data_IF_525949258197
#
_entry.id   IF_525949258197
#
_cell.length_a   1.000
_cell.length_b   1.000
_cell.length_c   1.000
_cell.angle_alpha   90.00
_cell.angle_beta   90.00
_cell.angle_gamma   90.00
#
_symmetry.space_group_name_H-M   'P 1'
#
loop_
_entity.id
_entity.type
_entity.pdbx_description
1 polymer ?
#
# COMPACT_ATOMS: atom_id res chain seq x y z
N UNK A 1 5.15 -0.56 11.44
CA UNK A 1 5.59 -0.51 10.56
C UNK A 1 5.87 0.30 9.63
N UNK A 2 6.61 0.53 8.36
CA UNK A 2 6.97 2.22 7.58
C UNK A 2 5.84 2.13 7.04
N UNK A 3 5.52 3.47 6.84
CA UNK A 3 4.44 4.00 5.78
C UNK A 3 5.04 3.12 4.41
N UNK A 4 5.82 3.22 4.03
CA UNK A 4 6.45 3.01 2.80
C UNK A 4 6.08 1.46 2.72
N UNK A 5 6.17 0.79 3.65
CA UNK A 5 5.79 -0.64 3.36
C UNK A 5 4.54 -0.97 3.22
N UNK A 6 3.70 0.25 3.97
CA UNK A 6 1.89 0.11 4.18
C UNK A 6 1.68 0.00 2.93
N UNK A 7 2.02 1.67 1.75
CA UNK A 7 1.59 1.93 0.65
C UNK A 7 1.99 0.53 -0.14
N UNK A 8 3.57 0.80 -0.29
CA UNK A 8 4.01 -0.54 -0.92
C UNK A 8 3.23 -1.67 -0.91
N UNK A 9 2.34 -2.40 0.02
CA UNK A 9 1.90 -3.42 0.51
C UNK A 9 0.06 -3.19 -0.73
N UNK A 10 -0.02 -2.23 -0.47
CA UNK A 10 -1.80 -2.10 -0.68
C UNK A 10 -1.40 -1.37 -3.01
N UNK A 11 -0.35 -0.75 -3.00
CA UNK A 11 -0.33 -0.58 -4.53
C UNK A 11 0.60 -1.69 -4.73
N UNK A 12 0.96 -2.40 -4.77
CA UNK A 12 1.01 -3.66 -5.73
C UNK A 12 0.80 -4.76 -5.24
N UNK A 13 -0.46 -5.00 -6.54
CA UNK A 13 -0.92 -5.68 -7.17
C UNK A 13 -1.06 -5.50 -8.80
N UNK A 14 -0.98 -6.45 -9.52
CA UNK A 14 -0.89 -6.23 -10.78
C UNK A 14 -2.36 -5.53 -11.49
N UNK A 15 -2.37 -4.62 -11.29
CA UNK A 15 -3.31 -3.71 -11.99
C UNK A 15 -2.63 -3.30 -13.65
N UNK A 16 -3.30 -4.29 -15.24
CA UNK A 16 -3.20 -3.43 -16.07
C UNK A 16 -3.71 -1.97 -15.67
N UNK A 17 -3.06 -1.03 -15.11
CA UNK A 17 -3.05 0.62 -15.97
C UNK A 17 -3.39 0.96 -16.80
N UNK A 18 -4.23 1.56 -17.30
CA UNK A 18 -4.38 2.42 -18.56
C UNK A 18 -3.60 3.48 -18.57
N UNK A 19 -2.70 4.10 -19.36
CA UNK A 19 -1.52 5.16 -19.74
C UNK A 19 -2.41 6.63 -19.52
N UNK A 20 -2.46 7.22 -18.80
CA UNK A 20 -3.09 8.42 -18.79
C UNK A 20 -3.11 8.98 -17.28
N UNK A 21 -1.72 9.80 -16.91
CA UNK A 21 -1.75 10.54 -15.64
C UNK A 21 -0.36 11.50 -15.63
N UNK A 22 -0.29 12.51 -15.96
CA UNK A 22 1.37 13.55 -16.18
C UNK A 22 2.15 13.76 -14.56
N UNK A 23 2.81 14.34 -14.50
CA UNK A 23 3.98 14.07 -13.98
C UNK A 23 3.70 15.90 -13.52
N UNK A 24 4.00 16.12 -12.79
CA UNK A 24 4.27 17.19 -11.92
C UNK A 24 5.96 17.36 -11.01
N UNK A 25 6.68 17.97 -11.41
CA UNK A 25 7.95 18.12 -10.39
C UNK A 25 7.98 19.24 -9.17
N UNK A 26 8.89 18.56 -8.54
CA UNK A 26 9.30 19.43 -7.14
C UNK A 26 10.18 20.12 -7.56
N UNK A 27 10.31 21.40 -6.62
CA UNK A 27 11.37 22.27 -6.80
C UNK A 27 12.77 22.04 -6.25
N UNK A 28 13.73 22.29 -6.58
CA UNK A 28 15.14 22.14 -5.98
C UNK A 28 15.77 23.30 -5.80
N UNK A 29 16.50 23.21 -4.09
CA UNK A 29 16.91 24.32 -3.99
C UNK A 29 18.17 24.16 -3.27
N UNK A 30 19.20 24.33 -4.00
CA UNK A 30 20.92 24.14 -3.73
C UNK A 30 21.28 25.65 -3.71
N UNK A 31 21.81 25.75 -2.81
CA UNK A 31 23.06 26.95 -2.45
C UNK A 31 22.38 27.55 -1.70
N UNK A 32 22.98 28.14 -0.59
CA UNK A 32 23.53 29.36 0.29
C UNK A 32 24.94 28.99 1.34
N UNK A 33 26.23 29.17 0.09
CA UNK A 33 27.41 29.54 1.29
C UNK A 33 27.64 31.12 1.03
N UNK A 34 27.84 31.80 2.09
CA UNK A 34 29.24 32.83 1.85
C UNK A 34 28.64 33.15 3.38
N UNK A 35 29.36 33.22 4.10
CA UNK A 35 31.33 34.40 4.00
C UNK A 35 31.25 35.27 5.18
N UNK A 36 31.83 34.86 6.32
CA UNK A 36 32.37 36.11 7.45
C UNK A 36 33.61 37.07 6.79
N UNK A 37 33.55 38.53 7.31
CA UNK A 37 34.74 38.92 7.55
C UNK A 37 34.37 40.09 8.59
N UNK A 38 35.42 40.65 9.32
CA UNK A 38 36.63 40.66 9.27
C UNK A 38 36.57 41.23 10.77
N UNK A 39 38.50 41.37 11.39
CA UNK A 39 38.81 41.94 12.72
C UNK A 39 38.93 43.47 12.45
N UNK A 40 38.76 44.05 13.82
CA UNK A 40 39.83 44.70 14.32
C UNK A 40 39.31 45.94 15.15
N UNK A 41 39.55 45.91 16.03
CA UNK A 41 40.58 47.22 17.20
C UNK A 41 40.96 46.57 18.29
N UNK A 42 42.34 46.67 18.12
CA UNK A 42 43.43 46.63 19.08
C UNK A 42 43.23 48.11 20.42
N UNK A 43 43.67 47.89 21.83
CA UNK A 43 43.85 48.92 23.06
C UNK A 43 44.68 47.69 23.99
N UNK A 44 45.82 47.99 24.32
CA UNK A 44 46.44 48.29 25.23
C UNK A 44 46.48 48.00 26.76
N UNK A 45 47.64 46.95 26.77
CA UNK A 45 47.53 46.57 28.51
C UNK A 45 48.21 48.01 29.48
N UNK A 46 48.13 47.56 30.58
CA UNK A 46 49.28 47.94 31.21
C UNK A 46 48.36 48.49 32.89
N UNK A 47 48.66 48.74 34.03
CA UNK A 47 48.65 47.39 35.00
C UNK A 47 48.12 47.53 36.26
N UNK A 48 47.72 46.42 37.20
CA UNK A 48 47.09 46.32 38.15
C UNK A 48 47.52 47.39 39.21
N UNK A 49 46.93 48.00 40.45
CA UNK A 49 47.83 47.89 41.64
C UNK A 49 46.68 46.49 42.64
N UNK A 50 47.24 46.31 43.30
CA UNK A 50 46.66 44.84 43.98
C UNK A 50 46.55 46.02 45.30
N UNK A 51 45.34 45.77 46.06
CA UNK A 51 45.82 45.84 47.65
C UNK A 51 43.73 44.79 47.59
N UNK A 52 44.48 44.00 48.93
CA UNK A 52 44.15 43.12 49.60
C UNK A 52 42.83 43.96 50.67
N UNK A 53 41.50 42.95 50.75
CA UNK A 53 40.90 43.78 51.34
C UNK A 53 40.66 42.32 52.11
N UNK A 54 39.85 41.73 53.38
CA UNK A 54 39.84 40.57 54.02
C UNK A 54 38.63 40.05 53.86
N UNK A 55 38.80 38.30 53.95
CA UNK A 55 37.97 37.70 53.31
C UNK A 55 36.98 37.92 55.16
N UNK A 56 35.91 38.49 54.89
CA UNK A 56 34.59 38.40 55.47
C UNK A 56 34.27 37.55 54.68
N UNK A 57 33.29 36.61 55.49
CA UNK A 57 32.44 35.78 55.35
C UNK A 57 31.07 35.97 54.94
N UNK A 58 30.68 36.93 53.86
CA UNK A 58 29.59 37.74 53.36
C UNK A 58 28.26 36.83 53.73
N UNK A 59 26.88 36.55 53.93
CA UNK A 59 26.41 36.40 53.67
C UNK A 59 25.47 36.50 52.13
N UNK A 60 25.10 35.83 51.72
CA UNK A 60 24.63 35.90 50.19
C UNK A 60 23.64 37.02 49.85
N UNK A 61 24.02 37.90 49.30
CA UNK A 61 23.09 39.24 49.14
C UNK A 61 22.78 39.26 48.21
N UNK A 62 22.31 38.49 47.04
CA UNK A 62 21.48 38.28 45.88
C UNK A 62 21.08 36.50 46.32
N UNK A 63 19.79 36.76 45.32
CA UNK A 63 19.07 35.35 45.08
C UNK A 63 17.97 35.61 44.05
N UNK A 64 18.99 34.14 43.25
CA UNK A 64 17.92 34.13 41.48
C UNK A 64 16.74 33.06 41.56
N UNK A 65 15.91 33.38 41.66
CA UNK A 65 14.67 32.68 41.19
C UNK A 65 14.70 31.61 39.76
N UNK A 66 14.64 30.66 39.41
CA UNK A 66 14.95 29.89 37.80
C UNK A 66 13.45 29.43 37.78
N UNK A 67 12.48 29.66 36.88
CA UNK A 67 11.04 29.25 36.88
C UNK A 67 11.02 28.56 35.51
N UNK A 68 10.41 27.29 35.47
CA UNK A 68 10.41 26.33 34.55
C UNK A 68 9.45 26.42 34.43
N UNK A 69 8.55 26.70 33.05
CA UNK A 69 7.06 26.47 32.59
C UNK A 69 7.14 26.45 31.06
N UNK A 70 5.86 26.29 30.37
CA UNK A 70 5.34 25.48 29.38
C UNK A 70 4.86 26.76 28.35
N UNK A 71 4.34 26.70 27.09
CA UNK A 71 3.75 28.28 25.92
C UNK A 71 2.84 28.68 27.13
N UNK A 72 1.82 27.85 27.87
CA UNK A 72 0.72 28.17 28.18
C UNK A 72 0.82 28.97 29.44
N UNK A 73 1.99 28.78 30.11
CA UNK A 73 2.33 29.51 31.44
C UNK A 73 2.23 28.12 32.59
N UNK A 74 1.66 26.70 32.79
CA UNK A 74 1.45 26.10 33.50
C UNK A 74 3.19 25.66 33.52
N UNK A 75 3.52 25.65 35.24
CA UNK A 75 4.72 25.05 35.69
C UNK A 75 5.00 23.70 35.35
N UNK A 76 5.92 23.60 34.76
CA UNK A 76 6.81 21.90 34.58
C UNK A 76 7.18 21.74 35.57
N UNK A 77 7.86 22.22 36.68
CA UNK A 77 8.30 22.05 38.15
C UNK A 77 8.94 22.76 39.02
N UNK A 78 8.39 22.90 40.57
CA UNK A 78 8.99 23.24 41.03
C UNK A 78 10.09 24.79 40.76
N UNK A 79 9.84 25.87 41.21
CA UNK A 79 11.27 27.22 40.68
C UNK A 79 12.70 26.48 41.86
N UNK A 80 13.65 26.93 41.12
CA UNK A 80 14.50 26.51 41.78
C UNK A 80 15.84 27.96 42.04
N UNK A 81 16.18 27.88 43.12
CA UNK A 81 16.57 29.30 44.16
C UNK A 81 18.27 29.17 43.94
N UNK A 82 18.92 29.90 43.50
CA UNK A 82 19.88 29.93 43.77
C UNK A 82 20.57 31.57 44.39
N UNK A 83 21.30 31.28 45.12
CA UNK A 83 21.63 32.82 45.89
C UNK A 83 22.90 32.90 45.73
N UNK A 84 23.79 33.62 46.07
CA UNK A 84 25.45 34.27 45.54
C UNK A 84 25.60 35.71 46.12
N UNK A 85 26.91 36.42 45.93
CA UNK A 85 27.16 37.58 45.84
C UNK A 85 26.99 38.41 44.83
N UNK A 86 26.39 39.39 44.95
CA UNK A 86 26.17 40.70 43.89
C UNK A 86 27.78 40.92 42.71
N UNK A 87 27.46 40.24 41.93
CA UNK A 87 29.00 40.72 41.37
C UNK A 87 29.76 39.45 40.64
N UNK A 88 29.27 38.26 41.50
CA UNK A 88 29.80 36.70 41.31
C UNK A 88 29.09 36.36 39.84
N UNK A 89 30.14 35.58 38.75
CA UNK A 89 29.44 34.99 38.03
C UNK A 89 28.06 33.76 38.17
N UNK A 90 27.15 33.73 37.52
CA UNK A 90 26.34 32.72 37.76
C UNK A 90 26.25 31.60 36.44
N UNK A 91 26.69 30.54 37.11
CA UNK A 91 26.65 29.37 36.68
C UNK A 91 25.64 28.54 36.64
N UNK A 92 24.79 28.57 35.41
CA UNK A 92 23.74 28.07 35.35
C UNK A 92 23.72 26.95 34.71
N UNK A 93 23.21 25.57 35.02
CA UNK A 93 22.89 24.11 33.53
C UNK A 93 21.68 24.51 33.49
N UNK A 94 20.72 24.93 32.31
CA UNK A 94 19.59 24.63 32.29
C UNK A 94 19.01 23.18 32.07
N UNK A 95 17.67 23.00 32.86
CA UNK A 95 17.03 21.64 33.28
C UNK A 95 16.69 21.35 31.59
N UNK A 96 17.24 19.96 31.34
CA UNK A 96 15.94 19.41 30.30
C UNK A 96 15.18 18.59 30.71
N UNK A 97 13.97 18.92 29.63
CA UNK A 97 12.84 18.25 29.89
C UNK A 97 12.45 16.96 29.27
N UNK A 98 12.29 16.06 29.59
CA UNK A 98 11.78 14.83 28.35
C UNK A 98 10.55 15.27 27.49
N UNK A 99 10.70 15.18 26.18
CA UNK A 99 9.49 15.25 25.17
C UNK A 99 9.28 17.17 25.54
N UNK A 100 10.41 17.97 25.82
CA UNK A 100 10.01 19.28 25.53
C UNK A 100 11.62 19.90 24.70
N UNK A 101 11.36 20.96 24.29
CA UNK A 101 12.16 21.68 23.55
C UNK A 101 12.40 23.03 24.37
N UNK A 102 13.54 23.95 24.91
CA UNK A 102 13.92 25.12 25.79
C UNK A 102 13.95 25.91 24.50
N UNK A 103 12.54 26.96 24.78
CA UNK A 103 12.36 27.89 23.30
C UNK A 103 12.65 29.44 24.01
N UNK A 104 12.29 29.63 24.61
CA UNK A 104 12.46 31.31 25.31
C UNK A 104 13.43 31.16 27.05
N UNK A 105 14.33 32.03 26.96
CA UNK A 105 14.93 32.35 28.20
C UNK A 105 14.41 33.69 28.54
N UNK A 106 13.75 34.39 29.24
CA UNK A 106 13.46 35.67 29.89
C UNK A 106 14.18 35.90 30.96
N UNK A 107 14.65 37.42 31.39
CA UNK A 107 15.71 38.04 32.41
C UNK A 107 17.03 36.99 32.61
N UNK A 108 17.45 36.69 31.86
CA UNK A 108 18.86 35.87 31.94
C UNK A 108 19.87 36.85 31.93
N UNK A 109 20.46 36.49 32.73
CA UNK A 109 21.78 37.22 33.20
C UNK A 109 23.32 35.84 33.63
N UNK A 110 24.34 36.66 33.28
CA UNK A 110 25.39 36.14 33.61
C UNK A 110 26.28 36.14 35.06
N UNK A 111 25.97 37.28 35.65
CA UNK A 111 26.02 37.39 36.95
C UNK A 111 25.11 37.85 38.18
N UNK A 112 25.26 37.70 39.17
CA UNK A 112 24.25 38.13 40.17
C UNK A 112 24.53 39.87 40.27
N UNK A 113 23.29 40.44 39.42
CA UNK A 113 23.09 42.02 39.26
C UNK A 113 22.37 42.73 40.31
N UNK A 114 21.46 41.55 40.90
CA UNK A 114 20.20 42.31 42.08
C UNK A 114 20.24 41.86 42.85
N UNK A 115 19.61 42.25 44.36
CA UNK A 115 19.01 42.06 45.34
C UNK A 115 18.30 40.35 45.03
N UNK A 116 17.10 40.93 44.03
CA UNK A 116 16.45 39.69 43.88
C UNK A 116 16.27 39.59 42.19
N UNK A 117 15.72 38.89 41.52
CA UNK A 117 15.88 38.60 40.07
C UNK A 117 15.33 37.15 39.93
N UNK A 118 14.47 37.33 38.41
CA UNK A 118 14.24 35.57 38.06
C UNK A 118 14.64 35.78 36.38
N UNK A 119 14.81 34.41 36.64
CA UNK A 119 15.18 33.60 35.17
C UNK A 119 13.91 32.32 34.53
N UNK A 120 12.71 33.34 33.70
CA UNK A 120 12.10 32.07 33.05
C UNK A 120 12.52 31.60 31.95
N UNK A 121 12.71 30.22 32.09
CA UNK A 121 12.55 28.93 30.67
C UNK A 121 11.47 28.70 30.60
N UNK A 122 10.83 28.94 29.62
CA UNK A 122 9.55 28.36 28.43
C UNK A 122 9.94 27.42 27.49
N UNK A 123 9.34 26.46 27.89
CA UNK A 123 9.82 25.36 27.07
C UNK A 123 8.40 24.82 26.08
N UNK A 124 8.67 23.95 25.07
CA UNK A 124 7.50 23.40 24.22
C UNK A 124 7.59 22.19 24.03
N UNK A 125 6.82 21.78 23.39
CA UNK A 125 6.39 20.09 23.99
C UNK A 125 6.77 19.93 22.30
N UNK A 126 7.63 18.50 22.32
CA UNK A 126 8.05 18.28 20.82
C UNK A 126 7.11 17.78 20.21
N UNK A 127 7.17 18.26 19.02
CA UNK A 127 5.84 17.85 17.61
C UNK A 127 6.03 15.81 17.27
N UNK A 128 4.51 15.69 17.85
CA UNK A 128 4.96 14.00 17.26
C UNK A 128 4.34 13.82 15.98
N UNK A 129 4.90 12.63 15.48
CA UNK A 129 4.03 12.11 14.02
C UNK A 129 2.73 12.44 14.40
N UNK A 130 1.84 12.35 13.11
CA UNK A 130 1.10 12.11 12.52
C UNK A 130 -0.19 11.17 12.79
N UNK A 131 -1.18 10.96 13.39
CA UNK A 131 -1.98 9.28 13.18
C UNK A 131 -2.49 9.70 12.07
N UNK A 132 -2.14 8.68 10.86
CA UNK A 132 -3.17 8.80 9.86
C UNK A 132 -4.30 7.52 10.05
N UNK A 133 -5.73 7.96 9.21
CA UNK A 133 -7.08 6.96 9.54
C UNK A 133 -7.60 6.94 8.00
N UNK A 134 -7.56 5.74 8.02
CA UNK A 134 -8.11 5.39 6.67
C UNK A 134 -9.36 4.62 6.81
N UNK A 135 -10.35 4.62 6.03
CA UNK A 135 -11.68 3.97 5.78
C UNK A 135 -11.52 2.51 4.82
N UNK A 136 -11.63 2.08 4.95
CA UNK A 136 -11.28 0.89 3.39
C UNK A 136 -12.35 -0.44 3.76
N UNK A 137 -13.01 -0.46 2.31
CA UNK A 137 -13.80 -1.24 2.40
C UNK A 137 -12.83 -2.67 2.20
N UNK A 138 -13.21 -3.65 3.08
CA UNK A 138 -12.91 -5.02 3.58
C UNK A 138 -13.13 -5.76 2.60
N UNK A 139 -14.08 -5.78 1.85
CA UNK A 139 -14.39 -6.91 0.83
C UNK A 139 -13.77 -6.39 -0.72
N UNK A 140 -13.62 -5.08 -0.96
CA UNK A 140 -12.82 -4.98 -2.42
C UNK A 140 -12.08 -3.81 -2.62
N UNK A 141 -11.33 -3.72 -1.05
CA UNK A 141 -10.16 -3.08 -0.42
C UNK A 141 -10.13 -1.61 -1.32
N UNK A 142 -10.83 -1.14 -1.89
CA UNK A 142 -10.67 0.37 -1.74
C UNK A 142 -11.19 1.19 -0.85
N UNK A 143 -10.36 2.69 -0.85
CA UNK A 143 -11.13 3.52 0.01
C UNK A 143 -12.01 4.22 0.24
N UNK A 144 -13.16 4.26 1.39
CA UNK A 144 -14.11 4.66 1.03
C UNK A 144 -14.13 6.30 1.30
N UNK A 145 -13.58 7.06 1.51
CA UNK A 145 -13.38 8.49 1.30
C UNK A 145 -11.84 8.77 1.91
N UNK A 146 -11.48 9.99 1.55
CA UNK A 146 -10.13 10.59 1.94
C UNK A 146 -10.01 10.41 3.17
N UNK A 147 -8.10 9.58 2.97
CA UNK A 147 -7.71 9.89 4.29
C UNK A 147 -7.87 11.24 5.43
N UNK A 148 -7.90 10.61 6.81
CA UNK A 148 -8.06 11.71 7.84
C UNK A 148 -6.64 11.78 8.37
N UNK A 149 -6.10 12.86 9.29
CA UNK A 149 -5.08 12.42 10.38
C UNK A 149 -5.51 13.39 11.48
N UNK A 150 -5.11 13.23 12.59
CA UNK A 150 -4.99 13.85 13.80
C UNK A 150 -3.37 14.41 14.11
N UNK A 151 -3.53 15.52 14.75
CA UNK A 151 -2.39 16.42 15.24
C UNK A 151 -2.16 16.24 16.91
N UNK A 152 -0.87 16.19 17.49
CA UNK A 152 -0.56 16.19 19.17
C UNK A 152 0.22 16.61 19.34
N UNK A 153 1.24 16.61 20.82
CA UNK A 153 2.21 16.72 21.53
C UNK A 153 3.20 15.18 21.46
N UNK A 154 4.23 15.06 21.64
CA UNK A 154 4.50 14.09 22.00
C UNK A 154 4.17 13.35 23.14
N UNK A 155 3.99 11.82 23.45
CA UNK A 155 3.32 11.52 24.15
C UNK A 155 1.78 11.99 24.79
N UNK A 156 0.84 12.97 23.83
CA UNK A 156 -0.42 13.38 24.29
C UNK A 156 -0.78 11.75 23.89
N UNK A 157 -2.02 11.95 24.60
CA UNK A 157 -3.25 10.84 25.06
C UNK A 157 -4.41 10.84 23.38
N UNK A 158 -4.62 9.99 22.75
CA UNK A 158 -6.02 10.09 21.49
C UNK A 158 -6.64 8.49 22.08
N UNK A 159 -7.60 8.83 21.45
CA UNK A 159 -9.04 8.06 21.38
C UNK A 159 -9.70 8.40 20.35
N UNK A 160 -9.89 7.14 19.36
CA UNK A 160 -10.27 7.25 18.03
C UNK A 160 -11.73 6.53 17.53
N UNK A 161 -12.63 7.23 17.28
CA UNK A 161 -13.88 6.54 16.71
C UNK A 161 -13.55 6.35 15.10
N UNK A 162 -14.56 5.56 14.81
CA UNK A 162 -14.41 5.08 13.65
C UNK A 162 -15.14 6.25 12.84
N UNK A 163 -14.83 6.83 11.45
CA UNK A 163 -15.47 7.55 10.86
C UNK A 163 -17.49 6.92 10.08
N UNK A 164 -18.41 7.70 10.13
CA UNK A 164 -18.93 7.26 9.76
C UNK A 164 -19.24 7.59 7.80
N UNK A 165 -19.80 6.77 7.27
CA UNK A 165 -19.53 5.99 6.11
C UNK A 165 -20.87 5.97 5.78
N UNK A 166 -21.89 6.43 4.92
CA UNK A 166 -22.99 5.80 4.29
C UNK A 166 -23.23 4.80 3.06
N UNK A 167 -23.88 4.11 4.04
CA UNK A 167 -24.37 2.67 3.60
C UNK A 167 -23.61 1.60 3.92
N UNK A 168 -22.88 1.92 5.07
CA UNK A 168 -21.48 1.22 5.50
C UNK A 168 -21.25 1.20 6.98
N UNK A 169 -20.97 -0.06 7.89
CA UNK A 169 -21.49 -0.62 8.98
C UNK A 169 -19.30 -0.76 9.10
N UNK A 170 -18.76 -0.72 10.31
CA UNK A 170 -17.49 -0.89 11.01
C UNK A 170 -17.36 -2.26 11.04
N UNK A 171 -16.78 -3.18 10.63
CA UNK A 171 -16.65 -4.67 11.24
C UNK A 171 -15.23 -4.48 11.93
N UNK A 172 -14.50 -4.44 11.68
CA UNK A 172 -12.82 -4.23 12.49
C UNK A 172 -11.99 -2.99 12.11
N UNK A 173 -10.97 -2.70 13.12
CA UNK A 173 -9.89 -1.63 13.33
C UNK A 173 -8.39 -2.27 12.82
N UNK A 174 -7.32 -1.96 12.00
CA UNK A 174 -5.84 -2.21 12.51
C UNK A 174 -5.75 -1.43 12.91
N UNK A 175 -4.26 -0.85 13.50
CA UNK A 175 -3.77 -0.21 14.30
C UNK A 175 -4.49 0.24 15.50
N UNK A 176 -3.38 1.39 16.28
CA UNK A 176 -3.53 2.01 17.52
C UNK A 176 -5.39 2.62 18.11
N UNK A 177 -6.15 2.11 18.11
CA UNK A 177 -7.39 3.03 17.97
C UNK A 177 -7.33 4.12 19.24
N UNK A 178 -6.58 3.97 20.29
CA UNK A 178 -6.13 4.56 21.42
C UNK A 178 -4.75 4.53 21.45
N UNK A 179 -4.38 5.05 22.47
CA UNK A 179 -2.90 5.54 22.57
C UNK A 179 -2.36 6.46 23.05
N UNK A 180 -1.07 6.78 22.62
CA UNK A 180 -0.14 7.83 22.63
C UNK A 180 0.67 8.13 21.38
N UNK A 181 0.40 9.55 20.55
CA UNK A 181 1.38 10.65 19.60
C UNK A 181 2.82 10.02 19.86
N UNK A 182 3.66 9.40 19.12
CA UNK A 182 4.85 8.50 19.01
C UNK A 182 5.35 9.75 18.28
N UNK A 183 7.13 9.97 18.61
CA UNK A 183 8.03 10.97 17.28
C UNK A 183 7.66 9.98 15.80
N UNK A 184 7.20 9.06 15.68
CA UNK A 184 6.88 8.28 14.08
C UNK A 184 5.21 8.47 14.02
N UNK A 185 5.18 8.11 12.89
CA UNK A 185 3.58 8.62 12.38
C UNK A 185 2.92 7.02 12.57
N UNK A 186 1.98 7.24 13.42
CA UNK A 186 0.94 5.83 12.89
C UNK A 186 0.05 5.96 12.67
N UNK A 187 -0.86 4.80 12.15
CA UNK A 187 -1.81 3.98 10.94
C UNK A 187 -2.78 3.97 11.54
N UNK A 188 -3.80 4.27 11.76
CA UNK A 188 -5.29 3.45 12.04
C UNK A 188 -6.18 2.85 10.54
N UNK A 189 -6.54 1.73 10.48
CA UNK A 189 -7.35 1.63 9.29
C UNK A 189 -8.79 1.31 10.07
N UNK A 190 -9.91 1.66 9.56
CA UNK A 190 -11.46 0.96 9.82
C UNK A 190 -12.18 0.02 8.84
N UNK A 191 -12.13 -0.81 9.27
CA UNK A 191 -12.41 -1.58 7.13
C UNK A 191 -14.43 -1.76 7.83
N UNK A 192 -14.47 -1.71 6.19
CA UNK A 192 -16.20 -1.71 6.74
C UNK A 192 -16.78 -2.65 5.86
N UNK A 193 -17.56 -3.28 5.78
CA UNK A 193 -18.72 -3.77 4.58
C UNK A 193 -19.88 -2.83 4.53
N UNK A 194 -20.30 -2.98 3.34
CA UNK A 194 -21.72 -2.94 3.25
C UNK A 194 -23.15 -3.18 3.82
N UNK A 195 -23.51 -2.13 3.77
CA UNK A 195 -24.76 -2.46 5.11
C UNK A 195 -25.76 -3.44 4.63
N UNK A 196 -25.72 -3.73 2.97
CA UNK A 196 -27.22 -4.48 2.29
C UNK A 196 -26.09 -6.53 2.86
N UNK A 197 -24.81 -6.09 3.15
CA UNK A 197 -24.03 -7.58 2.49
C UNK A 197 -24.05 -8.52 4.25
N UNK A 198 -24.68 -9.19 4.42
CA UNK A 198 -24.85 -10.32 5.26
C UNK A 198 -23.01 -10.85 5.53
N UNK A 199 -22.71 -11.89 4.52
CA UNK A 199 -21.55 -12.12 4.25
C UNK A 199 -20.89 -12.25 2.46
N UNK A 200 -19.71 -12.46 2.67
CA UNK A 200 -18.79 -12.22 1.54
C UNK A 200 -17.49 -14.06 1.60
N UNK A 201 -17.90 -14.29 0.80
CA UNK A 201 -17.07 -15.89 0.54
C UNK A 201 -16.59 -15.80 -0.85
N UNK A 202 -15.56 -16.35 -1.15
CA UNK A 202 -14.62 -16.49 -2.64
C UNK A 202 -14.21 -17.80 -2.47
N UNK A 203 -15.17 -18.72 -2.20
CA UNK A 203 -15.26 -20.16 -2.01
C UNK A 203 -15.30 -20.49 -3.73
N UNK A 204 -14.71 -21.29 -4.37
CA UNK A 204 -15.21 -22.02 -5.49
C UNK A 204 -16.16 -22.69 -6.15
N UNK A 205 -17.01 -22.09 -6.88
CA UNK A 205 -17.98 -22.86 -7.13
C UNK A 205 -18.83 -22.80 -8.39
N UNK A 206 -19.72 -23.61 -8.66
CA UNK A 206 -20.45 -23.63 -10.34
C UNK A 206 -21.42 -23.36 -10.53
N UNK A 207 -22.12 -22.59 -10.87
CA UNK A 207 -23.55 -22.51 -11.73
C UNK A 207 -23.76 -22.88 -13.10
N UNK A 208 -24.46 -24.04 -12.90
CA UNK A 208 -25.55 -24.93 -14.49
C UNK A 208 -26.45 -23.68 -14.64
N UNK A 209 -26.53 -23.26 -15.86
CA UNK A 209 -27.97 -22.45 -15.97
C UNK A 209 -29.04 -23.08 -17.07
N UNK A 210 -30.37 -23.12 -16.45
CA UNK A 210 -31.54 -23.82 -17.09
C UNK A 210 -31.97 -23.11 -17.98
N UNK A 211 -31.77 -21.80 -17.95
CA UNK A 211 -32.59 -20.77 -19.31
C UNK A 211 -31.43 -19.73 -19.26
N UNK A 212 -31.57 -19.08 -20.50
CA UNK A 212 -31.23 -17.86 -20.65
C UNK A 212 -31.44 -16.52 -19.55
N UNK A 213 -29.98 -16.14 -18.99
CA UNK A 213 -30.17 -15.39 -18.00
C UNK A 213 -29.42 -14.05 -18.04
N UNK A 214 -30.05 -13.11 -17.39
CA UNK A 214 -29.40 -11.54 -18.07
C UNK A 214 -29.00 -11.17 -16.21
N UNK A 215 -28.02 -10.68 -16.82
CA UNK A 215 -26.85 -10.77 -15.28
C UNK A 215 -27.17 -9.33 -14.73
N UNK A 216 -26.78 -8.94 -13.58
CA UNK A 216 -26.77 -7.78 -13.06
C UNK A 216 -25.33 -6.93 -12.77
N UNK A 217 -24.67 -5.73 -13.09
CA UNK A 217 -23.21 -5.33 -12.97
C UNK A 217 -22.88 -5.60 -11.07
N UNK A 218 -23.90 -5.29 -9.94
CA UNK A 218 -23.54 -5.66 -8.85
C UNK A 218 -25.12 -6.42 -8.07
N UNK A 219 -24.78 -6.87 -6.91
CA UNK A 219 -26.22 -7.30 -6.34
C UNK A 219 -27.13 -6.27 -6.50
N UNK A 220 -28.20 -6.39 -6.28
CA UNK A 220 -29.54 -5.38 -6.84
C UNK A 220 -29.32 -4.38 -7.85
N UNK A 221 -28.04 -4.06 -8.25
CA UNK A 221 -27.64 -3.23 -9.29
C UNK A 221 -28.77 -3.29 -10.86
N UNK A 222 -27.48 -2.85 -12.06
CA UNK A 222 -28.65 -2.45 -12.64
C UNK A 222 -28.15 -3.75 -13.83
N UNK A 223 -29.49 -4.36 -14.43
CA UNK A 223 -29.18 -5.54 -15.57
C UNK A 223 -28.35 -4.97 -16.70
N UNK A 224 -26.95 -5.99 -16.77
CA UNK A 224 -26.31 -5.78 -17.62
C UNK A 224 -26.76 -6.28 -19.57
N UNK A 225 -26.18 -5.87 -20.30
CA UNK A 225 -26.07 -6.41 -21.44
C UNK A 225 -25.66 -7.93 -21.51
N UNK A 226 -25.33 -8.23 -20.65
CA UNK A 226 -24.24 -9.44 -20.76
C UNK A 226 -25.58 -11.05 -20.54
N UNK A 227 -25.50 -11.67 -21.29
CA UNK A 227 -26.75 -12.98 -21.40
C UNK A 227 -25.92 -14.17 -21.28
N UNK A 228 -26.59 -14.84 -20.18
CA UNK A 228 -25.77 -16.78 -20.02
C UNK A 228 -26.91 -17.35 -20.77
N UNK A 229 -25.69 -17.84 -21.33
CA UNK A 229 -27.02 -18.47 -21.97
C UNK A 229 -27.15 -20.25 -21.52
N UNK A 230 -28.39 -20.63 -21.84
CA UNK A 230 -28.62 -21.95 -21.48
C UNK A 230 -28.00 -23.42 -20.74
N UNK A 231 -27.78 -24.36 -20.27
CA UNK A 231 -27.01 -25.32 -20.44
C UNK A 231 -25.57 -24.84 -20.46
N UNK A 232 -24.70 -23.96 -20.13
CA UNK A 232 -23.53 -23.30 -19.43
C UNK A 232 -23.53 -23.61 -18.00
N UNK A 233 -22.11 -23.98 -17.98
CA UNK A 233 -21.83 -23.61 -16.41
C UNK A 233 -20.88 -22.93 -16.09
N UNK A 234 -21.08 -21.83 -15.33
CA UNK A 234 -19.48 -20.77 -14.91
C UNK A 234 -19.44 -21.20 -13.76
N UNK A 235 -17.64 -20.65 -13.64
CA UNK A 235 -17.04 -21.15 -12.11
C UNK A 235 -17.88 -19.59 -11.40
N UNK A 236 -18.07 -19.65 -10.45
CA UNK A 236 -18.11 -18.26 -9.38
C UNK A 236 -16.76 -17.88 -8.90
N UNK A 237 -16.55 -16.47 -8.91
CA UNK A 237 -15.33 -16.31 -8.28
C UNK A 237 -15.90 -15.37 -6.90
N UNK A 238 -16.64 -15.17 -6.68
CA UNK A 238 -16.80 -14.02 -5.42
C UNK A 238 -18.68 -14.68 -4.98
N UNK A 239 -19.29 -14.95 -3.69
CA UNK A 239 -20.71 -15.02 -3.22
C UNK A 239 -20.84 -13.71 -2.43
N UNK A 240 -21.90 -13.38 -2.51
CA UNK A 240 -22.69 -12.08 -1.56
C UNK A 240 -23.87 -12.64 -1.23
N UNK A 241 -24.05 -13.16 0.03
CA UNK A 241 -25.15 -13.33 0.93
C UNK A 241 -25.91 -11.47 1.14
N UNK A 242 -26.80 -11.61 0.99
CA UNK A 242 -27.68 -10.06 1.39
C UNK A 242 -28.14 -10.14 2.41
N UNK A 243 -28.46 -9.29 3.16
CA UNK A 243 -29.29 -9.29 4.34
C UNK A 243 -30.61 -9.52 4.24
N UNK A 244 -31.17 -9.14 2.76
CA UNK A 244 -32.29 -10.18 2.70
C UNK A 244 -32.55 -11.19 2.86
N UNK A 245 -31.43 -12.02 2.46
CA UNK A 245 -31.58 -13.53 2.45
C UNK A 245 -31.11 -13.72 0.79
N UNK A 246 -31.09 -13.18 -0.20
CA UNK A 246 -30.25 -13.52 -1.72
C UNK A 246 -29.12 -13.97 -1.65
N UNK A 247 -28.64 -14.83 -2.60
CA UNK A 247 -27.58 -15.01 -2.94
C UNK A 247 -27.17 -14.76 -3.86
N UNK A 248 -25.82 -13.96 -4.39
CA UNK A 248 -25.65 -13.47 -5.21
C UNK A 248 -24.30 -13.66 -5.45
N UNK A 249 -23.90 -14.18 -6.90
CA UNK A 249 -22.70 -15.35 -7.33
C UNK A 249 -21.89 -14.07 -8.45
N UNK A 250 -20.70 -13.80 -8.38
CA UNK A 250 -20.13 -13.23 -9.46
C UNK A 250 -19.46 -14.13 -10.09
N UNK A 251 -19.78 -14.36 -11.59
CA UNK A 251 -19.13 -14.80 -12.70
C UNK A 251 -17.92 -14.35 -13.61
N UNK A 252 -17.58 -13.28 -12.96
CA UNK A 252 -16.72 -12.47 -13.39
C UNK A 252 -16.60 -11.20 -14.01
N UNK A 253 -15.35 -10.12 -13.73
CA UNK A 253 -16.00 -8.44 -13.28
C UNK A 253 -16.95 -8.12 -12.86
N UNK A 254 -17.84 -7.50 -13.73
CA UNK A 254 -19.31 -7.08 -13.15
C UNK A 254 -20.13 -8.02 -13.61
N UNK A 255 -20.40 -8.84 -13.62
CA UNK A 255 -21.20 -10.11 -14.11
C UNK A 255 -21.73 -11.18 -13.06
N UNK A 256 -23.23 -10.57 -12.49
CA UNK A 256 -23.43 -11.29 -11.43
C UNK A 256 -25.05 -11.66 -11.63
N UNK A 257 -24.62 -12.73 -10.84
CA UNK A 257 -26.41 -13.42 -11.00
C UNK A 257 -27.03 -13.56 -9.53
N UNK A 258 -28.41 -13.64 -9.10
CA UNK A 258 -28.54 -13.89 -8.00
C UNK A 258 -29.36 -15.22 -8.33
N UNK A 259 -29.37 -16.05 -7.09
CA UNK A 259 -29.28 -17.59 -7.59
C UNK A 259 -30.78 -17.97 -7.12
N UNK A 260 -31.23 -18.28 -7.99
CA UNK A 260 -32.63 -18.99 -7.90
C UNK A 260 -32.59 -20.47 -8.82
N UNK A 261 -33.51 -21.09 -7.90
CA UNK A 261 -33.12 -22.92 -8.09
C UNK A 261 -33.85 -23.27 -9.20
N UNK A 262 -34.87 -22.57 -9.39
CA UNK A 262 -35.58 -22.85 -10.82
C UNK A 262 -34.98 -22.20 -12.19
N UNK A 263 -33.90 -21.57 -11.81
CA UNK A 263 -33.46 -21.08 -13.08
C UNK A 263 -32.06 -21.69 -13.12
N UNK A 264 -31.19 -22.17 -11.87
CA UNK A 264 -30.06 -22.44 -11.98
C UNK A 264 -29.66 -23.62 -11.24
N UNK A 265 -28.60 -24.42 -10.86
CA UNK A 265 -28.20 -25.13 -10.04
C UNK A 265 -26.70 -24.80 -9.80
N UNK A 266 -26.54 -25.21 -8.49
CA UNK A 266 -25.26 -24.71 -7.51
C UNK A 266 -24.32 -26.09 -7.60
N UNK A 267 -23.22 -25.95 -8.38
CA UNK A 267 -22.30 -27.51 -7.52
C UNK A 267 -20.76 -26.50 -7.24
N UNK A 268 -20.33 -27.61 -6.13
CA UNK A 268 -18.81 -27.07 -5.85
C UNK A 268 -18.08 -27.79 -5.96
N UNK A 269 -18.38 -28.67 -7.00
CA UNK A 269 -17.22 -29.50 -7.76
C UNK A 269 -17.19 -29.11 -9.30
N UNK A 270 -16.49 -29.10 -10.12
CA UNK A 270 -16.24 -28.79 -11.66
C UNK A 270 -17.06 -29.89 -11.73
N UNK A 271 -18.19 -29.31 -12.91
CA UNK A 271 -18.94 -30.66 -13.42
C UNK A 271 -17.57 -31.14 -14.81
N UNK A 272 -17.66 -31.95 -14.62
CA UNK A 272 -16.25 -32.74 -15.52
C UNK A 272 -17.11 -33.03 -16.79
N UNK A 273 -16.98 -32.06 -17.73
CA UNK A 273 -17.32 -32.68 -19.33
C UNK A 273 -16.33 -32.20 -20.30
N UNK A 274 -15.36 -32.90 -20.27
CA UNK A 274 -14.22 -32.50 -21.61
C UNK A 274 -15.16 -32.68 -22.69
N UNK A 275 -15.23 -31.58 -23.19
CA UNK A 275 -15.88 -31.77 -24.80
C UNK A 275 -14.88 -32.66 -25.53
N UNK A 276 -15.52 -33.74 -25.98
CA UNK A 276 -14.52 -34.50 -26.78
C UNK A 276 -15.03 -33.43 -28.14
N UNK A 277 -14.25 -32.57 -28.71
CA UNK A 277 -14.28 -32.16 -29.66
C UNK A 277 -14.28 -33.30 -30.89
N UNK A 278 -15.23 -33.29 -31.55
CA UNK A 278 -15.35 -34.17 -32.23
C UNK A 278 -14.75 -34.07 -33.98
N UNK A 279 -13.92 -35.16 -34.19
CA UNK A 279 -12.79 -35.23 -35.21
C UNK A 279 -13.18 -34.74 -36.40
N UNK A 280 -13.36 -33.28 -36.58
CA UNK A 280 -13.76 -32.98 -38.17
C UNK A 280 -12.46 -32.79 -38.84
N UNK A 281 -11.99 -34.17 -39.47
CA UNK A 281 -10.84 -34.45 -40.37
C UNK A 281 -11.34 -34.64 -41.45
N UNK A 282 -12.73 -34.19 -41.92
CA UNK A 282 -13.52 -34.17 -42.95
C UNK A 282 -12.70 -33.90 -44.20
N UNK A 283 -11.77 -32.58 -44.27
CA UNK A 283 -11.25 -31.84 -45.00
C UNK A 283 -9.53 -32.07 -45.55
N UNK A 284 -8.88 -33.41 -45.12
CA UNK A 284 -7.81 -33.85 -45.92
C UNK A 284 -7.62 -34.06 -46.77
N UNK A 285 -6.86 -33.34 -47.25
CA UNK A 285 -5.74 -33.43 -48.62
C UNK A 285 -5.06 -34.78 -48.94
N UNK A 286 -4.81 -35.75 -49.03
CA UNK A 286 -4.40 -37.00 -49.55
C UNK A 286 -3.20 -36.63 -50.18
N UNK A 287 -2.12 -36.55 -49.88
CA UNK A 287 -0.42 -36.10 -50.74
C UNK A 287 0.52 -37.40 -50.62
N UNK A 288 1.56 -37.67 -51.55
CA UNK A 288 2.70 -38.45 -51.49
C UNK A 288 3.74 -37.79 -51.93
N UNK A 289 4.16 -36.49 -50.87
CA UNK A 289 4.86 -36.21 -51.41
C UNK A 289 6.27 -35.88 -50.50
N UNK A 290 7.43 -35.65 -50.90
CA UNK A 290 8.90 -35.74 -49.51
C UNK A 290 9.20 -33.83 -49.37
N UNK A 291 8.98 -33.87 -47.80
CA UNK A 291 9.69 -32.82 -47.55
C UNK A 291 10.71 -33.31 -46.41
N UNK A 292 12.21 -32.73 -46.45
CA UNK A 292 13.05 -32.28 -45.54
C UNK A 292 12.62 -31.16 -44.47
N UNK A 293 12.47 -31.95 -43.11
CA UNK A 293 12.22 -30.80 -42.17
C UNK A 293 13.22 -30.05 -41.40
N UNK A 294 12.34 -28.81 -41.74
CA UNK A 294 13.69 -27.52 -41.19
C UNK A 294 13.05 -27.06 -40.17
N UNK A 295 14.53 -27.20 -39.30
CA UNK A 295 14.19 -27.12 -37.81
C UNK A 295 15.05 -26.37 -36.86
N UNK A 296 15.20 -26.49 -35.46
CA UNK A 296 16.51 -25.87 -35.01
C UNK A 296 17.66 -27.40 -35.43
N UNK A 297 18.52 -27.25 -35.42
CA UNK A 297 19.83 -27.67 -35.84
C UNK A 297 19.99 -28.69 -34.78
N UNK A 298 20.35 -29.98 -34.92
CA UNK A 298 20.29 -30.75 -33.58
C UNK A 298 19.32 -30.60 -32.90
N UNK A 299 17.95 -30.65 -32.97
CA UNK A 299 16.91 -31.11 -32.76
C UNK A 299 15.47 -31.54 -33.16
N UNK A 300 14.91 -32.21 -32.19
CA UNK A 300 14.03 -32.33 -32.84
C UNK A 300 12.03 -32.10 -32.78
N UNK A 301 11.80 -31.93 -33.82
CA UNK A 301 10.34 -30.93 -34.30
C UNK A 301 9.40 -31.83 -33.89
N UNK A 302 8.44 -31.63 -32.82
CA UNK A 302 7.18 -32.85 -32.01
C UNK A 302 5.86 -32.53 -33.11
N UNK A 303 5.61 -33.84 -32.97
CA UNK A 303 4.18 -34.02 -34.28
C UNK A 303 3.46 -34.52 -33.09
N UNK A 304 1.80 -33.91 -33.81
CA UNK A 304 0.79 -34.21 -32.66
C UNK A 304 -0.41 -34.94 -33.50
N UNK A 305 -1.01 -35.86 -32.47
CA UNK A 305 -2.17 -36.64 -33.47
C UNK A 305 -2.76 -36.00 -34.12
N UNK A 306 -3.47 -34.59 -33.58
CA UNK A 306 -3.97 -34.50 -34.45
C UNK A 306 -3.50 -32.68 -34.92
N UNK A 307 -3.98 -31.49 -35.53
CA UNK A 307 -3.55 -30.17 -35.30
C UNK A 307 -4.00 -29.83 -34.15
N UNK A 308 -3.23 -28.87 -33.81
CA UNK A 308 -3.70 -28.48 -32.15
C UNK A 308 -3.50 -29.17 -31.04
N UNK A 309 -3.86 -30.57 -31.27
CA UNK A 309 -3.64 -31.89 -30.71
C UNK A 309 -2.25 -31.58 -29.49
N UNK A 310 -2.24 -33.31 -28.99
CA UNK A 310 -1.18 -33.72 -28.02
C UNK A 310 -0.30 -33.79 -28.86
N UNK A 311 1.12 -33.62 -27.98
CA UNK A 311 2.32 -34.30 -28.42
C UNK A 311 2.62 -36.00 -28.54
N UNK A 312 2.45 -36.44 -29.61
CA UNK A 312 2.20 -37.93 -29.72
C UNK A 312 4.22 -38.69 -30.24
N UNK A 313 4.51 -37.93 -31.08
CA UNK A 313 6.03 -38.56 -31.28
C UNK A 313 7.04 -37.26 -32.04
N UNK A 314 8.42 -37.54 -32.13
CA UNK A 314 9.38 -36.47 -33.15
C UNK A 314 9.82 -36.92 -33.58
N UNK A 315 10.66 -35.95 -34.76
CA UNK A 315 10.98 -36.11 -35.96
C UNK A 315 12.77 -34.93 -36.04
N UNK A 316 13.95 -36.09 -35.99
CA UNK A 316 15.09 -34.92 -36.26
C UNK A 316 15.00 -33.87 -37.51
N UNK A 317 15.91 -32.67 -37.09
CA UNK A 317 16.09 -31.98 -38.10
C UNK A 317 16.78 -32.69 -39.03
N UNK A 318 16.53 -32.18 -40.38
CA UNK A 318 17.21 -32.03 -41.78
C UNK A 318 16.34 -33.58 -41.93
N UNK A 319 15.98 -34.73 -41.61
CA UNK A 319 15.16 -35.60 -41.67
C UNK A 319 14.14 -35.71 -43.01
N UNK A 320 14.70 -36.04 -44.31
CA UNK A 320 13.53 -36.45 -45.11
C UNK A 320 12.33 -37.11 -45.08
N UNK A 321 11.11 -36.70 -45.12
CA UNK A 321 9.66 -36.89 -44.57
C UNK A 321 9.25 -37.05 -45.60
N UNK A 322 8.08 -38.20 -45.55
CA UNK A 322 6.63 -38.19 -46.42
C UNK A 322 5.44 -37.92 -45.66
N UNK A 323 4.95 -37.18 -47.00
CA UNK A 323 4.14 -36.10 -46.47
C UNK A 323 2.83 -37.13 -46.50
N UNK A 324 1.99 -37.52 -46.18
CA UNK A 324 0.68 -38.15 -46.72
C UNK A 324 -0.72 -37.48 -46.36
N UNK A 325 -1.12 -36.60 -45.74
CA UNK A 325 -1.89 -35.56 -45.85
C UNK A 325 -1.40 -33.98 -45.37
N UNK A 326 -2.37 -33.48 -46.05
CA UNK A 326 -2.52 -31.71 -45.28
C UNK A 326 -4.38 -31.82 -44.99
N UNK A 327 -4.17 -30.60 -43.94
CA UNK A 327 -5.25 -29.87 -43.61
C UNK A 327 -5.13 -28.47 -43.47
N UNK A 328 -6.26 -27.87 -43.49
CA UNK A 328 -5.83 -26.52 -43.13
C UNK A 328 -6.86 -26.09 -41.94
N UNK A 329 -6.58 -25.54 -40.58
CA UNK A 329 -7.40 -25.25 -39.74
C UNK A 329 -7.29 -23.73 -38.94
N UNK A 330 -8.24 -22.86 -38.55
CA UNK A 330 -7.85 -21.60 -38.15
C UNK A 330 -6.50 -21.07 -39.14
N UNK A 331 -6.41 -21.27 -40.31
CA UNK A 331 -5.71 -20.23 -41.02
C UNK A 331 -4.25 -21.01 -41.49
N UNK A 332 -3.86 -21.94 -40.21
CA UNK A 332 -2.06 -22.73 -40.56
C UNK A 332 -2.64 -23.65 -41.49
N UNK A 333 -1.57 -24.42 -41.90
CA UNK A 333 -1.87 -25.63 -42.94
C UNK A 333 -0.61 -26.75 -42.24
N UNK A 334 -1.58 -27.87 -42.26
CA UNK A 334 -0.67 -28.44 -41.69
C UNK A 334 -0.65 -29.85 -42.61
N UNK A 335 0.26 -30.58 -41.98
CA UNK A 335 0.89 -31.98 -42.58
C UNK A 335 0.67 -33.03 -42.01
N UNK A 336 0.53 -34.43 -42.73
CA UNK A 336 0.70 -35.28 -41.76
C UNK A 336 2.19 -36.25 -42.18
N UNK A 337 2.33 -36.64 -41.22
CA UNK A 337 3.70 -37.28 -41.56
C UNK A 337 3.32 -38.73 -41.62
N UNK A 338 3.21 -39.30 -42.60
CA UNK A 338 3.17 -40.75 -42.49
C UNK A 338 1.82 -41.01 -41.57
N UNK A 339 2.54 -42.12 -40.30
CA UNK A 339 1.74 -42.07 -39.47
C UNK A 339 2.36 -41.95 -38.03
N UNK A 340 3.30 -40.73 -38.20
CA UNK A 340 4.52 -40.48 -36.78
C UNK A 340 3.51 -39.33 -36.30
N UNK A 341 2.41 -38.65 -37.01
CA UNK A 341 1.80 -37.37 -36.59
C UNK A 341 2.39 -35.91 -37.49
N UNK A 342 1.20 -34.83 -37.07
CA UNK A 342 1.04 -33.56 -37.72
C UNK A 342 1.79 -32.91 -37.89
N UNK A 343 2.73 -32.11 -38.17
CA UNK A 343 3.49 -31.01 -38.35
C UNK A 343 2.72 -29.49 -39.39
N UNK A 344 3.50 -28.54 -38.73
CA UNK A 344 3.04 -27.57 -39.00
C UNK A 344 3.67 -26.90 -40.73
N UNK A 345 3.20 -26.42 -42.02
CA UNK A 345 3.61 -26.36 -43.19
C UNK A 345 5.52 -25.24 -42.65
N UNK A 346 5.61 -24.63 -41.58
CA UNK A 346 6.52 -23.50 -41.60
C UNK A 346 7.84 -24.60 -41.12
N UNK A 347 7.64 -25.67 -41.07
CA UNK A 347 8.79 -26.23 -40.20
C UNK A 347 9.13 -27.38 -41.40
N UNK A 348 8.90 -27.61 -42.65
CA UNK A 348 8.77 -28.65 -43.88
C UNK A 348 9.39 -27.02 -44.81
N UNK A 349 10.44 -27.86 -45.56
CA UNK A 349 11.54 -27.60 -47.20
C UNK A 349 11.00 -28.48 -47.89
N UNK A 350 10.02 -28.25 -48.88
CA UNK A 350 9.84 -28.99 -50.21
C UNK A 350 10.73 -28.64 -51.30
#
# INVERSE_FOLDING_TARGET
MSLGTYFKRIFNRNIRRSRFAKKHAAPNVSMINQVLPKENSVFVSAPEPETGFPETSSEPDSTIIIIYQDENHNALRSPEIISGNRGDKLNITFKEFENFDLIKITGFTSVFSMEYGAITLTYRKKNAGLVWIFCQDMDDRHFLQKPVFIRGGLNDEYSLSSPAVLGYSVKHASGPVTGFFKERQQVVTYYYRRDEYADVSYDIGFLRFKDFYCCSDAPNGRKTRVVIAKNTVWQIFETIELVSGEKWHCLGGNIWACFNHDLMEYSSVQPQKTLKLENRFSDCINLKIKAKIDFVPNKKLFLYDRPFGTKISSVPDGKIVTLTARHRENGIIWFKIGDLGWTIFEYLKF
#
